data_IF_120302023264
#
_entry.id   IF_120302023264
#
_cell.length_a   1.000
_cell.length_b   1.000
_cell.length_c   1.000
_cell.angle_alpha   90.00
_cell.angle_beta   90.00
_cell.angle_gamma   90.00
#
_symmetry.space_group_name_H-M   'P 1'
#
loop_
_entity.id
_entity.type
_entity.pdbx_description
1 polymer ?
#
# COMPACT_ATOMS: atom_id res chain seq x y z
N UNK A 1 -19.11 6.62 34.41
CA UNK A 1 -19.56 7.07 33.10
C UNK A 1 -18.13 7.76 32.13
N UNK A 2 -16.95 7.56 32.01
CA UNK A 2 -16.08 8.81 31.45
C UNK A 2 -15.24 8.02 30.10
N UNK A 3 -15.44 6.98 29.67
CA UNK A 3 -14.71 6.49 28.25
C UNK A 3 -15.23 7.00 27.01
N UNK A 4 -16.36 7.48 27.24
CA UNK A 4 -17.74 7.73 25.54
C UNK A 4 -16.82 9.31 25.05
N UNK A 5 -16.63 9.96 25.77
CA UNK A 5 -16.17 11.16 25.90
C UNK A 5 -14.94 11.23 25.28
N UNK A 6 -13.68 11.05 25.50
CA UNK A 6 -12.43 10.83 25.43
C UNK A 6 -12.11 10.30 24.26
N UNK A 7 -12.95 8.90 23.48
CA UNK A 7 -13.33 8.29 22.00
C UNK A 7 -13.82 9.14 21.06
N UNK A 8 -15.00 9.73 21.42
CA UNK A 8 -15.56 11.25 20.76
C UNK A 8 -14.70 12.05 20.32
N UNK A 9 -13.94 12.96 20.92
CA UNK A 9 -12.71 13.75 21.02
C UNK A 9 -11.37 12.95 20.12
N UNK A 10 -10.96 11.38 20.60
CA UNK A 10 -9.90 11.74 19.54
C UNK A 10 -10.61 11.29 18.09
N UNK A 11 -11.60 11.05 17.74
CA UNK A 11 -11.99 10.47 16.47
C UNK A 11 -12.57 11.88 15.94
N UNK A 12 -13.05 13.03 16.71
CA UNK A 12 -13.36 14.21 15.83
C UNK A 12 -12.10 15.21 15.80
N UNK A 13 -11.27 14.90 16.67
CA UNK A 13 -9.86 15.76 16.10
C UNK A 13 -8.91 15.07 14.61
N UNK A 14 -9.22 14.07 14.76
CA UNK A 14 -8.85 12.53 13.48
C UNK A 14 -9.55 13.42 12.13
N UNK A 15 -10.82 13.65 12.96
CA UNK A 15 -11.46 13.87 11.50
C UNK A 15 -11.42 15.33 10.52
N UNK A 16 -11.31 16.38 12.04
CA UNK A 16 -10.82 17.59 11.93
C UNK A 16 -9.20 17.93 11.24
N UNK A 17 -8.60 17.09 11.48
CA UNK A 17 -6.79 16.95 11.29
C UNK A 17 -6.86 16.20 9.47
N UNK A 18 -7.65 15.39 9.59
CA UNK A 18 -8.13 14.64 8.01
C UNK A 18 -8.69 15.73 7.31
N UNK A 19 -9.48 16.11 7.15
CA UNK A 19 -9.92 17.38 6.47
C UNK A 19 -9.15 18.69 6.26
N UNK A 20 -8.22 18.97 6.97
CA UNK A 20 -7.57 20.42 7.07
C UNK A 20 -6.07 19.92 6.23
N UNK A 21 -5.64 18.58 6.73
CA UNK A 21 -4.60 18.32 5.91
C UNK A 21 -4.90 17.44 4.36
N UNK A 22 -6.21 17.16 4.35
CA UNK A 22 -6.61 16.97 3.26
C UNK A 22 -6.77 18.36 2.07
N UNK A 23 -7.26 19.57 2.39
CA UNK A 23 -7.35 20.85 1.95
C UNK A 23 -5.99 21.35 1.73
N UNK A 24 -4.75 21.22 2.50
CA UNK A 24 -3.31 21.74 2.44
C UNK A 24 -2.56 20.85 1.35
N UNK A 25 -2.58 19.19 1.27
CA UNK A 25 -2.77 18.37 0.23
C UNK A 25 -3.40 18.64 -1.13
N UNK A 26 -5.03 19.00 -1.10
CA UNK A 26 -5.10 19.18 -2.21
C UNK A 26 -5.02 20.63 -2.60
N UNK A 27 -4.17 21.48 -2.16
CA UNK A 27 -3.67 22.78 -2.72
C UNK A 27 -2.36 22.80 -2.92
N UNK A 28 -1.72 21.76 -2.85
CA UNK A 28 -0.22 21.38 -2.94
C UNK A 28 -0.55 20.74 -4.60
N UNK A 29 -1.70 19.85 -4.70
CA UNK A 29 -1.53 19.16 -5.72
C UNK A 29 -2.46 19.85 -6.44
N UNK A 30 -3.40 21.04 -6.21
CA UNK A 30 -3.94 22.23 -7.11
C UNK A 30 -2.81 23.02 -7.21
N UNK A 31 -1.99 23.04 -7.48
CA UNK A 31 -1.12 23.64 -8.71
C UNK A 31 -0.90 25.50 -8.24
N UNK A 32 -0.64 26.03 -7.26
CA UNK A 32 -1.14 27.27 -7.09
C UNK A 32 0.23 27.72 -6.41
N UNK A 33 1.32 27.34 -6.21
CA UNK A 33 2.27 27.28 -6.09
C UNK A 33 4.07 27.01 -6.32
N UNK A 34 3.89 27.65 -7.36
CA UNK A 34 5.57 27.26 -8.11
C UNK A 34 6.94 27.73 -7.43
N UNK A 35 6.78 28.51 -6.24
CA UNK A 35 7.87 28.24 -5.03
C UNK A 35 7.68 27.22 -4.07
N UNK A 36 6.25 26.73 -3.66
CA UNK A 36 6.14 25.26 -2.79
C UNK A 36 7.10 23.82 -3.95
N UNK A 37 6.60 23.78 -4.81
CA UNK A 37 7.28 22.79 -5.97
C UNK A 37 8.43 22.92 -5.65
N UNK A 38 9.21 24.21 -5.76
CA UNK A 38 10.74 23.98 -5.63
C UNK A 38 11.04 24.01 -4.89
N UNK A 39 10.97 24.68 -3.66
CA UNK A 39 11.13 24.26 -2.31
C UNK A 39 11.25 23.04 -2.29
N UNK A 40 9.86 21.70 -2.50
CA UNK A 40 9.58 20.32 -2.59
C UNK A 40 10.94 19.84 -3.00
N UNK A 41 11.42 20.07 -3.99
CA UNK A 41 11.92 19.55 -5.18
C UNK A 41 13.51 19.64 -4.54
N UNK A 42 14.35 21.20 -4.26
CA UNK A 42 15.06 21.64 -3.03
C UNK A 42 15.55 20.45 -1.84
N UNK A 43 14.26 19.98 -1.59
CA UNK A 43 14.42 19.37 -0.41
C UNK A 43 14.82 17.85 -0.20
N UNK A 44 14.71 17.40 -1.83
CA UNK A 44 14.70 15.82 -2.25
C UNK A 44 16.52 15.47 -1.85
N UNK A 45 16.68 14.65 -1.60
CA UNK A 45 17.74 13.87 -1.52
C UNK A 45 18.24 14.09 -3.25
N UNK A 46 19.73 13.44 -3.26
CA UNK A 46 20.11 13.51 -4.86
C UNK A 46 19.30 12.32 -5.39
N UNK A 47 19.33 11.27 -4.65
CA UNK A 47 19.07 10.15 -4.95
C UNK A 47 17.57 10.34 -5.60
N UNK A 48 16.72 10.82 -4.79
CA UNK A 48 15.24 11.84 -5.48
C UNK A 48 15.04 12.02 -6.90
N UNK A 49 16.82 13.28 -6.65
CA UNK A 49 16.32 13.59 -7.79
C UNK A 49 16.54 13.14 -9.05
N UNK A 50 17.55 12.13 -8.80
CA UNK A 50 18.39 11.69 -9.86
C UNK A 50 16.91 10.55 -10.30
N UNK A 51 16.49 9.95 -9.38
CA UNK A 51 15.30 9.36 -9.96
C UNK A 51 13.82 9.66 -10.68
N UNK A 52 13.87 11.02 -10.52
CA UNK A 52 12.57 11.81 -10.98
C UNK A 52 13.23 12.29 -12.14
N UNK A 53 14.50 12.80 -12.69
CA UNK A 53 14.79 12.93 -13.76
C UNK A 53 14.75 11.50 -14.63
N UNK A 54 15.34 11.05 -14.36
CA UNK A 54 15.47 9.39 -15.21
C UNK A 54 13.76 9.17 -15.68
N UNK A 55 12.80 9.25 -14.72
CA UNK A 55 11.14 9.11 -15.31
C UNK A 55 10.34 10.94 -16.57
N UNK A 56 11.22 11.77 -16.27
CA UNK A 56 11.18 12.65 -16.91
C UNK A 56 12.19 12.52 -18.12
N UNK A 57 13.11 11.74 -18.55
CA UNK A 57 13.86 11.43 -19.42
C UNK A 57 14.98 12.71 -20.18
N UNK A 58 15.09 13.34 -18.87
CA UNK A 58 15.98 14.55 -18.67
C UNK A 58 17.28 14.82 -17.98
N UNK A 59 18.12 15.33 -18.59
CA UNK A 59 19.23 15.58 -17.63
C UNK A 59 19.41 17.05 -16.63
N UNK A 60 20.20 16.75 -16.05
CA UNK A 60 19.80 17.99 -14.57
C UNK A 60 19.90 19.60 -15.64
N UNK A 61 20.53 19.77 -16.70
CA UNK A 61 20.51 21.16 -17.41
C UNK A 61 19.49 21.67 -18.01
N UNK A 62 18.76 20.17 -18.58
CA UNK A 62 17.37 20.43 -19.79
C UNK A 62 16.27 20.37 -18.25
N UNK A 63 16.57 19.95 -17.50
CA UNK A 63 15.41 19.97 -16.31
C UNK A 63 15.57 21.05 -15.81
N UNK A 64 16.55 22.40 -15.65
CA UNK A 64 16.71 23.77 -14.75
C UNK A 64 16.28 24.70 -16.20
N UNK A 65 16.28 24.52 -17.31
CA UNK A 65 16.12 25.43 -18.54
C UNK A 65 14.55 25.39 -18.71
N UNK A 66 13.50 24.46 -18.22
CA UNK A 66 12.48 24.48 -18.34
C UNK A 66 11.77 23.90 -16.89
N UNK A 67 12.48 24.68 -15.85
CA UNK A 67 12.47 24.16 -14.10
C UNK A 67 11.14 24.12 -13.75
N UNK A 68 10.21 25.47 -14.45
CA UNK A 68 8.71 25.37 -14.20
C UNK A 68 7.94 24.41 -14.14
N UNK A 69 7.76 24.04 -15.52
CA UNK A 69 7.34 23.16 -16.52
C UNK A 69 7.42 21.66 -15.95
N UNK A 70 8.87 21.30 -15.90
CA UNK A 70 9.55 20.13 -15.42
C UNK A 70 8.73 19.74 -14.17
N UNK A 71 8.80 20.85 -13.18
CA UNK A 71 8.39 20.68 -11.99
C UNK A 71 6.65 20.24 -12.04
N UNK A 72 6.16 21.12 -13.16
CA UNK A 72 4.25 21.00 -12.74
C UNK A 72 4.35 19.72 -13.38
N UNK A 73 4.69 18.95 -14.60
CA UNK A 73 5.11 17.55 -14.57
C UNK A 73 5.19 16.34 -14.06
N UNK A 74 6.28 16.70 -12.77
CA UNK A 74 6.46 15.79 -11.77
C UNK A 74 4.87 15.85 -10.78
N UNK A 75 4.30 16.76 -10.83
CA UNK A 75 3.26 16.62 -9.92
C UNK A 75 1.91 16.28 -10.39
N UNK A 76 2.00 15.82 -11.51
CA UNK A 76 0.96 15.04 -12.32
C UNK A 76 1.84 13.90 -12.75
N UNK A 77 2.46 13.16 -12.13
CA UNK A 77 2.74 11.57 -12.41
C UNK A 77 1.64 10.68 -12.19
N UNK A 78 1.49 9.71 -12.53
CA UNK A 78 0.18 9.07 -12.19
C UNK A 78 0.48 7.51 -11.67
N UNK A 79 2.00 7.49 -12.36
CA UNK A 79 2.88 6.87 -12.24
C UNK A 79 3.97 6.92 -11.40
N UNK A 80 4.77 6.21 -10.59
CA UNK A 80 6.50 6.61 -9.93
C UNK A 80 7.28 5.04 -9.90
N UNK A 81 7.81 4.57 -9.96
CA UNK A 81 8.77 3.52 -9.49
C UNK A 81 9.79 3.73 -9.15
N UNK A 82 10.45 3.48 -8.14
CA UNK A 82 11.62 4.00 -7.03
C UNK A 82 12.12 2.57 -7.00
N UNK A 83 11.97 1.34 -7.70
CA UNK A 83 12.31 0.01 -7.14
C UNK A 83 14.19 -0.25 -7.00
N UNK A 84 14.10 -1.38 -6.22
CA UNK A 84 15.56 -2.00 -5.93
C UNK A 84 16.75 -0.62 -5.75
N UNK A 85 16.51 0.40 -4.81
CA UNK A 85 16.91 1.32 -4.31
C UNK A 85 17.36 1.27 -2.59
N UNK A 86 17.48 2.10 -2.01
CA UNK A 86 18.22 2.27 -0.99
C UNK A 86 17.23 3.04 0.33
N UNK A 87 16.27 3.46 -0.51
CA UNK A 87 15.04 4.75 0.60
C UNK A 87 14.72 3.73 1.11
N UNK A 88 14.86 4.28 2.65
CA UNK A 88 14.07 4.58 3.81
C UNK A 88 13.03 5.37 4.09
N UNK A 89 12.84 6.45 3.79
CA UNK A 89 11.93 7.67 3.54
C UNK A 89 11.44 8.11 2.25
N UNK A 90 10.11 8.16 2.45
CA UNK A 90 9.17 8.13 2.12
C UNK A 90 8.34 9.49 1.82
N UNK A 91 9.05 10.47 2.70
CA UNK A 91 7.78 11.57 3.40
C UNK A 91 8.02 12.63 1.90
N UNK A 92 8.71 12.46 0.98
CA UNK A 92 8.54 13.33 0.04
C UNK A 92 7.38 13.32 -1.25
N UNK A 93 6.84 11.75 -0.92
CA UNK A 93 5.96 11.36 -1.84
C UNK A 93 4.73 11.53 -1.86
N UNK A 94 4.48 12.01 -0.66
CA UNK A 94 2.92 12.47 0.15
C UNK A 94 2.33 13.53 -0.74
N UNK A 95 3.19 14.59 -1.17
CA UNK A 95 2.73 15.56 -2.09
C UNK A 95 2.23 14.82 -3.75
N UNK A 96 2.37 13.89 -3.91
CA UNK A 96 2.34 13.43 -5.45
C UNK A 96 0.70 12.81 -5.34
N UNK A 97 -0.12 13.71 -4.94
CA UNK A 97 -1.31 12.98 -4.43
C UNK A 97 -1.90 12.26 -5.83
N UNK A 98 -1.40 12.54 -7.37
CA UNK A 98 -2.34 11.79 -8.53
C UNK A 98 -2.03 10.53 -9.09
N UNK A 99 -1.26 10.44 -7.83
CA UNK A 99 -0.01 8.98 -8.19
C UNK A 99 -1.25 7.52 -7.88
N UNK A 100 -1.58 6.87 -9.33
CA UNK A 100 -2.25 5.66 -9.56
C UNK A 100 -1.70 4.98 -8.88
N UNK A 101 -0.11 4.77 -9.14
CA UNK A 101 0.75 3.16 -9.71
C UNK A 101 1.69 3.57 -8.58
N UNK A 102 2.30 3.18 -7.93
CA UNK A 102 3.65 3.16 -7.11
C UNK A 102 4.50 1.83 -6.72
N UNK A 103 5.74 2.07 -7.20
CA UNK A 103 6.28 1.04 -7.22
C UNK A 103 7.62 1.22 -5.77
N UNK A 104 7.79 0.37 -4.71
CA UNK A 104 9.07 0.84 -3.74
C UNK A 104 9.19 -0.57 -3.35
N UNK A 105 9.37 -1.35 -4.24
CA UNK A 105 9.79 -2.93 -3.54
C UNK A 105 11.54 -3.10 -3.49
N UNK A 106 11.94 -4.16 -2.92
CA UNK A 106 13.32 -4.05 -2.49
C UNK A 106 14.05 -2.22 -2.22
N UNK A 107 13.69 -2.14 -1.21
CA UNK A 107 13.90 -0.80 -0.02
C UNK A 107 13.98 -1.63 0.90
N UNK A 108 14.36 0.09 2.02
CA UNK A 108 14.61 -0.03 3.17
C UNK A 108 13.48 0.75 4.16
N UNK A 109 12.33 0.34 3.58
CA UNK A 109 11.14 1.58 4.04
C UNK A 109 10.30 0.63 5.28
N UNK A 110 10.35 1.17 5.99
CA UNK A 110 9.67 0.62 7.60
C UNK A 110 8.78 1.75 7.79
N UNK A 111 8.50 3.12 7.65
CA UNK A 111 7.46 3.92 7.89
C UNK A 111 7.02 4.16 6.74
N UNK A 112 5.73 3.64 6.54
CA UNK A 112 4.35 4.10 5.32
C UNK A 112 3.95 5.42 5.62
N UNK A 113 3.56 5.69 6.36
CA UNK A 113 2.57 6.93 7.06
C UNK A 113 2.55 7.49 6.24
N UNK A 114 3.53 8.36 5.29
CA UNK A 114 3.60 9.32 4.22
C UNK A 114 2.43 8.88 3.12
N UNK A 115 2.32 7.94 2.70
CA UNK A 115 1.14 7.28 1.67
C UNK A 115 -0.20 6.87 1.81
N UNK A 116 -0.64 8.00 3.46
CA UNK A 116 -2.49 8.30 3.88
C UNK A 116 -2.82 9.25 3.21
N UNK A 117 -1.67 9.90 1.93
CA UNK A 117 -2.46 11.28 1.22
C UNK A 117 -2.62 10.89 0.03
N UNK A 118 -2.00 9.23 -0.35
CA UNK A 118 -1.98 9.05 -1.82
C UNK A 118 -3.41 8.35 -2.30
N UNK A 119 -4.27 8.92 -1.78
CA UNK A 119 -6.24 8.27 -1.84
C UNK A 119 -6.44 7.93 -3.21
N UNK A 120 -5.55 8.08 -4.38
CA UNK A 120 -6.10 7.54 -5.73
C UNK A 120 -5.42 6.55 -6.33
N UNK A 121 -4.55 6.07 -5.46
CA UNK A 121 -3.44 4.48 -5.50
C UNK A 121 -4.31 3.86 -6.19
N UNK A 122 -4.02 3.22 -7.06
CA UNK A 122 -4.87 1.58 -7.35
C UNK A 122 -3.96 0.33 -7.52
N UNK A 123 -2.50 0.80 -7.73
CA UNK A 123 -1.69 -0.35 -7.49
C UNK A 123 -0.27 0.04 -6.47
N UNK A 124 -0.10 -0.55 -5.90
CA UNK A 124 1.24 -0.46 -4.37
C UNK A 124 1.67 -1.68 -4.57
N UNK A 125 2.94 -1.58 -4.68
CA UNK A 125 3.88 -2.44 -4.52
C UNK A 125 4.97 -1.71 -3.48
N UNK A 126 5.41 -2.95 -2.24
CA UNK A 126 5.46 -2.34 -1.08
C UNK A 126 7.15 -3.76 -0.67
N UNK A 127 6.93 -4.61 -1.50
CA UNK A 127 7.27 -6.02 -1.56
C UNK A 127 9.02 -5.81 -1.20
N UNK A 128 9.46 -6.99 -0.27
CA UNK A 128 11.10 -6.61 0.60
C UNK A 128 11.11 -5.45 0.85
N UNK A 129 10.97 -5.41 2.33
CA UNK A 129 10.73 -4.00 3.03
C UNK A 129 10.95 -4.22 4.50
N UNK A 130 10.76 -3.44 5.22
CA UNK A 130 11.25 -3.50 7.04
C UNK A 130 9.76 -3.29 7.32
N UNK A 131 8.92 -3.33 6.74
CA UNK A 131 7.27 -2.62 7.11
C UNK A 131 6.71 -3.43 8.27
N UNK A 132 6.10 -3.27 8.99
CA UNK A 132 5.25 -3.41 10.11
C UNK A 132 3.66 -2.65 10.70
N UNK A 133 3.55 -1.93 10.82
CA UNK A 133 2.44 -0.62 10.92
C UNK A 133 2.24 -0.85 9.34
N UNK A 134 0.90 -1.20 8.79
CA UNK A 134 0.35 -0.85 7.54
C UNK A 134 -0.69 0.27 7.65
N UNK A 135 -1.71 1.14 9.08
CA UNK A 135 -2.60 1.58 9.33
C UNK A 135 -2.64 2.67 8.02
N UNK A 136 -1.70 3.22 7.57
CA UNK A 136 -1.57 4.02 6.11
C UNK A 136 -1.97 3.67 5.32
N UNK A 137 -2.49 2.50 5.05
CA UNK A 137 -2.96 1.77 4.07
C UNK A 137 -4.63 2.27 4.14
N UNK A 138 -5.19 1.93 5.26
CA UNK A 138 -6.93 2.05 5.86
C UNK A 138 -7.33 2.71 4.30
N UNK A 139 -6.97 4.31 4.16
CA UNK A 139 -7.77 5.08 3.52
C UNK A 139 -7.64 4.69 1.73
N UNK A 140 -7.04 3.90 1.57
CA UNK A 140 -6.80 3.85 0.01
C UNK A 140 -7.61 3.12 -0.98
N UNK A 141 -8.86 3.69 -0.74
CA UNK A 141 -9.57 2.72 -0.87
C UNK A 141 -9.97 2.48 -2.41
N UNK A 142 -9.70 3.00 -3.76
CA UNK A 142 -8.99 2.39 -4.51
C UNK A 142 -8.02 1.73 -5.12
N UNK A 143 -7.17 1.15 -4.11
CA UNK A 143 -6.56 -0.05 -4.44
C UNK A 143 -7.04 -1.36 -5.25
N UNK A 144 -6.70 -1.91 -5.75
CA UNK A 144 -7.22 -3.10 -6.86
C UNK A 144 -6.15 -3.77 -6.77
N UNK A 145 -4.77 -3.37 -6.44
CA UNK A 145 -3.92 -4.32 -6.39
C UNK A 145 -2.58 -4.46 -5.58
N UNK A 146 -2.29 -4.77 -4.35
CA UNK A 146 -1.10 -4.64 -3.41
C UNK A 146 -0.27 -5.56 -3.36
N UNK A 147 1.22 -5.79 -3.44
CA UNK A 147 1.94 -6.30 -3.07
C UNK A 147 2.93 -5.80 -1.41
N UNK A 148 2.41 -6.81 -0.43
CA UNK A 148 3.30 -6.38 0.96
C UNK A 148 4.38 -7.51 1.02
N UNK A 149 4.39 -8.91 0.01
CA UNK A 149 5.17 -9.31 0.31
C UNK A 149 6.87 -9.28 1.01
N UNK A 150 7.26 -10.18 1.93
CA UNK A 150 8.59 -10.03 2.78
C UNK A 150 8.62 -8.81 3.33
N UNK A 151 7.45 -8.39 4.25
CA UNK A 151 7.89 -8.15 5.37
C UNK A 151 7.92 -8.60 6.76
N UNK A 152 7.23 -7.83 7.17
CA UNK A 152 6.98 -8.16 8.96
C UNK A 152 5.92 -7.81 9.64
N UNK A 153 4.40 -7.77 9.00
CA UNK A 153 3.43 -7.40 9.08
C UNK A 153 2.98 -8.75 9.96
N UNK A 154 2.12 -8.74 10.72
CA UNK A 154 1.39 -9.20 11.88
C UNK A 154 -0.21 -8.76 12.22
N UNK A 155 -0.64 -7.56 11.76
CA UNK A 155 -1.97 -7.05 11.89
C UNK A 155 -2.27 -6.55 10.59
N UNK A 156 -2.72 -6.75 10.23
CA UNK A 156 -3.38 -6.82 8.92
C UNK A 156 -5.42 -5.90 8.49
N UNK A 157 -5.40 -5.53 9.57
CA UNK A 157 -7.03 -4.87 10.34
C UNK A 157 -7.25 -3.82 9.40
N UNK A 158 -6.11 -2.77 9.11
CA UNK A 158 -6.35 -1.92 8.13
C UNK A 158 -6.80 -1.89 6.74
N UNK A 159 -6.66 -3.44 5.99
CA UNK A 159 -7.22 -4.18 4.92
C UNK A 159 -8.50 -4.09 4.76
N UNK A 160 -9.03 -4.13 6.43
CA UNK A 160 -10.78 -4.72 6.21
C UNK A 160 -11.70 -4.12 5.42
N UNK A 161 -11.20 -2.73 4.64
CA UNK A 161 -12.73 -1.81 3.45
C UNK A 161 -11.95 -1.63 2.41
N UNK A 162 -10.70 -1.74 2.35
CA UNK A 162 -10.27 -2.08 0.78
C UNK A 162 -10.72 -2.85 -0.35
N UNK A 163 -12.07 -2.75 -0.07
CA UNK A 163 -13.12 -3.62 -1.23
C UNK A 163 -12.95 -3.58 -2.96
N UNK A 164 -11.61 -2.88 -3.34
CA UNK A 164 -11.53 -3.08 -4.58
C UNK A 164 -10.27 -3.73 -4.80
N UNK A 165 -9.99 -4.53 -3.82
CA UNK A 165 -8.54 -5.61 -4.20
C UNK A 165 -9.12 -6.20 -5.09
N UNK A 166 -8.38 -6.96 -5.79
CA UNK A 166 -8.21 -7.58 -7.02
C UNK A 166 -7.32 -8.80 -6.42
N UNK A 167 -5.93 -8.38 -6.17
CA UNK A 167 -5.02 -8.81 -5.96
C UNK A 167 -4.30 -8.65 -4.83
N UNK A 168 -4.12 -9.38 -3.90
CA UNK A 168 -3.48 -9.32 -2.65
C UNK A 168 -2.14 -10.47 -2.57
N UNK A 169 -0.80 -9.37 -2.29
CA UNK A 169 0.18 -10.54 -1.93
C UNK A 169 0.96 -10.21 -0.84
N UNK A 170 0.53 -11.45 0.29
CA UNK A 170 0.89 -11.25 2.21
C UNK A 170 2.34 -12.25 2.55
N UNK A 171 2.41 -12.76 1.15
CA UNK A 171 3.60 -14.03 1.56
C UNK A 171 5.20 -13.38 2.12
N UNK A 172 5.85 -14.45 2.95
CA UNK A 172 6.66 -13.61 3.46
C UNK A 172 6.55 -13.16 4.93
N UNK A 173 5.54 -13.19 5.48
CA UNK A 173 5.34 -12.01 6.86
C UNK A 173 4.70 -13.37 8.08
N UNK A 174 4.50 -12.51 9.33
CA UNK A 174 3.86 -13.37 10.73
C UNK A 174 2.26 -12.95 10.95
N UNK A 175 1.98 -13.05 9.74
CA UNK A 175 -0.18 -13.01 9.59
C UNK A 175 -0.41 -14.14 10.30
N UNK A 176 -0.99 -13.91 11.15
CA UNK A 176 -1.73 -15.09 11.90
C UNK A 176 -3.68 -15.23 11.83
N UNK A 177 -3.91 -13.62 12.13
CA UNK A 177 -5.58 -13.73 11.96
C UNK A 177 -5.73 -12.86 10.49
N UNK A 178 -6.43 -13.79 9.64
CA UNK A 178 -6.54 -13.36 8.13
C UNK A 178 -8.56 -12.98 8.66
N UNK A 179 -9.09 -12.88 9.42
CA UNK A 179 -10.50 -12.44 9.55
C UNK A 179 -10.47 -10.89 8.84
N UNK A 180 -9.56 -10.10 8.89
CA UNK A 180 -9.70 -8.72 7.92
C UNK A 180 -10.04 -8.72 6.72
N UNK A 181 -9.77 -10.22 6.24
CA UNK A 181 -9.84 -10.19 4.58
C UNK A 181 -11.36 -10.63 4.56
N UNK A 182 -12.56 -10.73 5.06
CA UNK A 182 -13.71 -12.01 4.97
C UNK A 182 -14.78 -10.69 4.27
N UNK A 183 -14.36 -10.00 3.98
CA UNK A 183 -15.00 -8.60 3.35
C UNK A 183 -15.05 -8.34 2.05
N UNK A 184 -13.55 -8.61 1.34
CA UNK A 184 -13.02 -8.54 0.10
C UNK A 184 -13.25 -9.43 -0.95
N UNK A 185 -14.77 -9.26 -1.14
CA UNK A 185 -15.27 -10.19 -1.88
C UNK A 185 -14.96 -10.09 -3.64
N UNK A 186 -13.77 -9.03 -3.94
CA UNK A 186 -13.16 -8.76 -5.25
C UNK A 186 -12.17 -9.32 -5.52
N UNK A 187 -11.62 -10.38 -4.31
CA UNK A 187 -10.50 -10.72 -4.51
C UNK A 187 -10.55 -11.90 -5.55
N UNK A 188 -9.55 -11.69 -6.38
CA UNK A 188 -9.28 -12.73 -7.82
C UNK A 188 -7.93 -13.70 -7.14
N UNK A 189 -7.09 -13.17 -6.40
CA UNK A 189 -5.89 -13.58 -6.09
C UNK A 189 -5.21 -13.29 -5.01
N UNK A 190 -4.83 -14.51 -3.99
CA UNK A 190 -4.46 -13.87 -2.73
C UNK A 190 -3.62 -15.03 -2.19
N UNK A 191 -2.19 -14.23 -2.44
CA UNK A 191 -0.89 -15.40 -1.92
C UNK A 191 -0.98 -14.82 -0.08
N UNK A 192 -0.75 -15.78 0.72
CA UNK A 192 -0.50 -15.91 1.91
C UNK A 192 0.76 -16.72 2.64
N UNK A 193 1.75 -17.30 1.56
CA UNK A 193 2.57 -18.39 1.68
C UNK A 193 3.47 -18.18 2.74
N UNK A 194 4.04 -18.23 3.58
CA UNK A 194 5.44 -18.27 4.69
C UNK A 194 4.43 -17.48 5.63
N UNK A 195 3.63 -17.60 6.48
CA UNK A 195 2.61 -17.07 7.13
C UNK A 195 2.61 -18.07 8.58
N UNK A 196 1.71 -17.49 9.34
CA UNK A 196 1.49 -18.11 10.57
C UNK A 196 -0.09 -18.39 10.84
N UNK A 197 -0.79 -18.32 9.45
CA UNK A 197 -2.20 -18.27 9.48
C UNK A 197 -2.56 -20.17 9.85
N UNK A 198 -3.34 -20.52 10.69
CA UNK A 198 -4.30 -21.64 11.09
C UNK A 198 -5.44 -21.57 11.07
N UNK A 199 -6.33 -20.87 10.97
CA UNK A 199 -7.71 -20.37 10.87
C UNK A 199 -7.94 -19.91 9.86
N UNK A 200 -8.37 -20.54 8.44
CA UNK A 200 -9.43 -20.25 7.10
C UNK A 200 -10.40 -19.70 6.69
N UNK A 201 -11.49 -20.27 8.11
CA UNK A 201 -12.42 -20.06 8.08
C UNK A 201 -13.23 -18.21 7.38
N UNK A 202 -12.68 -17.16 7.17
CA UNK A 202 -12.83 -16.05 6.61
C UNK A 202 -12.76 -15.94 5.34
N UNK A 203 -12.15 -16.87 4.60
CA UNK A 203 -11.84 -17.33 3.40
C UNK A 203 -13.09 -17.96 2.26
N UNK A 204 -13.95 -18.17 2.87
CA UNK A 204 -15.10 -19.12 2.41
C UNK A 204 -16.16 -17.85 1.77
N UNK A 205 -16.18 -16.42 1.96
CA UNK A 205 -17.35 -15.70 1.52
C UNK A 205 -16.38 -14.95 0.07
N UNK A 206 -15.24 -15.56 -0.06
CA UNK A 206 -14.13 -15.16 -1.90
C UNK A 206 -14.73 -16.06 -2.86
N UNK A 207 -16.34 -15.99 -2.84
CA UNK A 207 -16.19 -16.85 -4.27
C UNK A 207 -15.69 -16.56 -5.34
N UNK A 208 -15.12 -15.11 -5.28
CA UNK A 208 -14.27 -14.73 -6.72
C UNK A 208 -13.16 -15.23 -6.38
N UNK A 209 -12.33 -15.93 -5.58
CA UNK A 209 -11.24 -16.24 -5.70
C UNK A 209 -11.04 -17.07 -6.68
N UNK A 210 -9.50 -17.56 -7.40
CA UNK A 210 -9.35 -17.91 -8.04
C UNK A 210 -7.78 -18.98 -8.00
N UNK A 211 -6.90 -18.07 -7.29
CA UNK A 211 -5.59 -18.40 -6.69
C UNK A 211 -5.45 -18.06 -5.51
N UNK A 212 -5.62 -19.26 -4.64
CA UNK A 212 -5.16 -18.88 -3.28
C UNK A 212 -3.69 -19.96 -3.19
N UNK A 213 -2.90 -19.22 -2.58
CA UNK A 213 -1.75 -19.84 -2.33
C UNK A 213 -1.32 -19.64 -0.18
N UNK A 214 -1.44 -20.79 0.05
CA UNK A 214 -1.43 -21.45 1.66
C UNK A 214 -0.04 -22.28 2.11
N UNK A 215 0.70 -22.13 1.26
CA UNK A 215 2.15 -22.72 1.75
C UNK A 215 2.92 -22.88 2.34
N UNK A 216 3.72 -23.77 3.84
CA UNK A 216 4.32 -23.17 4.69
C UNK A 216 3.39 -22.65 6.08
N UNK A 217 2.47 -22.45 5.74
CA UNK A 217 1.59 -21.98 7.22
C UNK A 217 0.41 -23.13 8.01
N UNK A 218 0.68 -23.14 9.06
CA UNK A 218 -0.03 -23.88 10.17
C UNK A 218 -1.23 -24.47 9.58
N UNK A 219 -1.35 -25.15 8.63
CA UNK A 219 -2.42 -25.79 8.05
C UNK A 219 -2.26 -27.38 8.18
N UNK A 220 -3.72 -28.13 8.31
CA UNK A 220 -3.37 -29.46 7.71
C UNK A 220 -4.16 -29.81 6.07
N UNK A 221 -3.73 -30.84 5.45
CA UNK A 221 -4.43 -31.57 4.07
C UNK A 221 -6.28 -31.19 4.28
N UNK A 222 -6.62 -31.62 5.54
CA UNK A 222 -7.93 -31.37 6.10
C UNK A 222 -8.69 -30.18 5.99
N UNK A 223 -7.98 -29.10 6.24
CA UNK A 223 -8.81 -27.90 6.14
C UNK A 223 -8.65 -27.39 4.60
N UNK A 224 -7.37 -28.17 3.90
CA UNK A 224 -7.51 -27.44 2.24
C UNK A 224 -8.99 -28.06 2.00
N UNK A 225 -8.98 -29.46 1.76
CA UNK A 225 -10.20 -30.08 1.55
C UNK A 225 -11.25 -29.31 2.05
N UNK A 226 -11.63 -29.06 3.02
CA UNK A 226 -12.85 -28.36 3.75
C UNK A 226 -12.75 -27.17 2.88
N UNK A 227 -11.46 -26.24 2.63
CA UNK A 227 -12.17 -24.71 1.97
C UNK A 227 -12.13 -25.21 0.97
N UNK A 228 -11.82 -25.96 -0.15
CA UNK A 228 -11.18 -26.55 -1.56
C UNK A 228 -12.69 -26.67 -1.65
N UNK A 229 -14.10 -27.39 -0.96
CA UNK A 229 -15.13 -28.03 -0.47
C UNK A 229 -16.20 -26.23 -0.92
N UNK A 230 -15.43 -25.40 -0.28
CA UNK A 230 -16.31 -24.33 -0.24
C UNK A 230 -16.05 -23.25 -1.39
N UNK A 231 -14.98 -23.52 -1.66
CA UNK A 231 -14.41 -22.48 -2.92
C UNK A 231 -13.81 -23.61 -4.22
N UNK A 232 -14.83 -24.36 -4.49
CA UNK A 232 -15.18 -25.23 -5.89
C UNK A 232 -14.27 -24.54 -7.28
N UNK A 233 -14.03 -22.85 -7.53
CA UNK A 233 -13.48 -22.94 -8.51
C UNK A 233 -12.30 -21.95 -8.24
N UNK A 234 -11.32 -21.87 -6.82
CA UNK A 234 -10.42 -21.58 -6.84
C UNK A 234 -8.78 -22.63 -6.85
N UNK A 235 -8.33 -22.34 -7.44
CA UNK A 235 -6.96 -23.49 -7.21
C UNK A 235 -6.06 -22.63 -5.79
N UNK A 236 -5.96 -23.97 -5.15
CA UNK A 236 -5.66 -23.75 -3.97
C UNK A 236 -4.05 -24.62 -3.71
N UNK A 237 -3.02 -23.86 -3.65
CA UNK A 237 -1.82 -24.60 -3.39
C UNK A 237 -1.36 -24.40 -1.91
N UNK A 238 -1.03 -25.52 -1.84
CA UNK A 238 -0.55 -25.96 0.34
C UNK A 238 0.49 -26.84 -0.34
N UNK A 239 1.61 -26.16 0.63
CA UNK A 239 2.71 -27.83 0.70
C UNK A 239 2.94 -27.04 2.13
N UNK A 240 3.48 -28.16 3.21
CA UNK A 240 4.16 -27.42 4.64
C UNK A 240 5.78 -28.33 4.00
N UNK A 241 6.37 -27.17 4.13
CA UNK A 241 7.97 -28.17 4.16
C UNK A 241 8.43 -29.06 5.53
N UNK A 242 7.96 -30.50 5.19
CA UNK A 242 8.70 -31.35 5.70
C UNK A 242 10.06 -30.68 6.91
#
# INVERSE_FOLDING_TARGET
MSNKWIFSLKTHFVKTLGKRLNIVNESLAAGENHNEKLQWWNSLSKEFQENFLEILELDVDKFNQDKKENLTQLFQLTEFSLRYNKISDISSLAQLCRLAKLYLDRNKISNIAPLIHLINLQELSLESNKIRDISALARLSQLAKLSLMDNKISDITSLAHLNQLKVLSLDFNEISDISPLAQLSQLTMLYLDRNKVSNISSLTHLTQLRVLSLNENPLCQQDINWLQSKLPNCEIYFSNEN
#
